data_IF_939168623258
#
_entry.id   IF_939168623258
#
_cell.length_a   1.000
_cell.length_b   1.000
_cell.length_c   1.000
_cell.angle_alpha   90.00
_cell.angle_beta   90.00
_cell.angle_gamma   90.00
#
_symmetry.space_group_name_H-M   'P 1'
#
loop_
_entity.id
_entity.type
_entity.pdbx_description
1 polymer ?
#
# COMPACT_ATOMS: atom_id res chain seq x y z
N UNK A 1 17.66 -2.77 -19.92
CA UNK A 1 16.37 -3.45 -20.16
C UNK A 1 15.09 -1.88 -19.72
N UNK A 2 15.02 -1.33 -18.94
CA UNK A 2 14.18 -0.32 -19.07
C UNK A 2 14.23 1.10 -19.84
N UNK A 3 15.60 1.74 -19.80
CA UNK A 3 15.31 2.44 -21.01
C UNK A 3 15.57 1.81 -22.36
N UNK A 4 16.00 0.65 -22.81
CA UNK A 4 16.07 0.22 -24.02
C UNK A 4 13.92 -0.13 -24.67
N UNK A 5 13.51 -0.55 -23.62
CA UNK A 5 12.03 -0.23 -23.39
C UNK A 5 11.47 0.93 -23.72
N UNK A 6 11.84 1.99 -23.20
CA UNK A 6 11.56 3.24 -23.25
C UNK A 6 11.77 4.19 -24.58
N UNK A 7 13.54 3.22 -25.05
CA UNK A 7 13.25 4.25 -26.44
C UNK A 7 12.60 3.53 -27.26
N UNK A 8 12.78 2.22 -27.33
CA UNK A 8 11.80 1.47 -28.63
C UNK A 8 10.71 2.33 -29.04
N UNK A 9 9.72 2.60 -27.10
CA UNK A 9 8.26 3.35 -27.72
C UNK A 9 8.70 4.38 -28.18
N UNK A 10 9.33 5.02 -28.06
CA UNK A 10 9.72 6.62 -28.40
C UNK A 10 10.01 6.59 -29.50
N UNK A 11 10.89 5.44 -30.43
CA UNK A 11 11.08 5.57 -31.61
C UNK A 11 10.19 4.61 -32.50
N UNK A 12 9.30 3.77 -32.24
CA UNK A 12 8.27 2.95 -32.96
C UNK A 12 7.18 2.83 -32.18
N UNK A 13 6.42 4.34 -32.12
CA UNK A 13 4.99 4.46 -31.78
C UNK A 13 4.23 3.43 -32.11
N UNK A 14 4.42 3.19 -33.69
CA UNK A 14 3.14 2.19 -34.14
C UNK A 14 3.70 1.28 -34.28
N UNK A 15 4.59 0.12 -33.93
CA UNK A 15 5.11 -1.12 -34.24
C UNK A 15 3.65 -1.74 -33.90
N UNK A 16 3.43 -2.87 -34.24
CA UNK A 16 2.82 -4.32 -34.02
C UNK A 16 2.89 -4.54 -32.96
N UNK A 17 3.85 -5.23 -32.23
CA UNK A 17 4.59 -5.20 -31.21
C UNK A 17 4.68 -4.40 -29.78
N UNK A 18 4.30 -3.03 -29.93
CA UNK A 18 4.37 -1.88 -29.30
C UNK A 18 3.72 -2.45 -27.90
N UNK A 19 2.80 -2.85 -27.60
CA UNK A 19 1.89 -3.50 -26.37
C UNK A 19 3.38 -4.42 -25.45
N UNK A 20 4.53 -4.91 -26.21
CA UNK A 20 5.50 -5.84 -24.96
C UNK A 20 6.31 -4.86 -24.96
N UNK A 21 6.51 -3.76 -25.51
CA UNK A 21 7.70 -2.71 -25.26
C UNK A 21 6.85 -1.90 -23.79
N UNK A 22 5.75 -2.12 -24.03
CA UNK A 22 5.24 -1.17 -22.50
C UNK A 22 4.60 -2.35 -21.74
N UNK A 23 4.39 -3.43 -21.87
CA UNK A 23 4.99 -4.64 -20.81
C UNK A 23 6.20 -4.66 -20.09
N UNK A 24 7.19 -4.91 -21.01
CA UNK A 24 8.31 -4.93 -20.94
C UNK A 24 9.08 -3.74 -19.76
N UNK A 25 8.48 -2.60 -19.97
CA UNK A 25 8.70 -1.51 -19.58
C UNK A 25 8.28 -1.68 -17.87
N UNK A 26 7.33 -1.68 -17.73
CA UNK A 26 6.26 -2.06 -16.15
C UNK A 26 7.10 -3.36 -15.84
N UNK A 27 7.56 -4.25 -16.26
CA UNK A 27 8.08 -5.72 -15.92
C UNK A 27 9.53 -5.16 -15.35
N UNK A 28 10.70 -4.76 -16.01
CA UNK A 28 11.89 -3.93 -15.96
C UNK A 28 12.21 -3.21 -14.34
N UNK A 29 10.88 -2.04 -14.39
CA UNK A 29 10.75 -1.32 -13.00
C UNK A 29 10.33 -2.27 -12.06
N UNK A 30 9.64 -2.90 -11.79
CA UNK A 30 9.33 -4.39 -11.17
C UNK A 30 10.40 -5.18 -10.69
N UNK A 31 11.06 -5.75 -11.60
CA UNK A 31 12.25 -6.75 -11.45
C UNK A 31 13.43 -6.29 -11.03
N UNK A 32 13.57 -4.93 -11.24
CA UNK A 32 14.46 -3.55 -10.65
C UNK A 32 14.61 -4.05 -8.91
N UNK A 33 13.15 -4.14 -8.83
CA UNK A 33 13.37 -3.53 -7.27
C UNK A 33 12.93 -5.29 -6.78
N UNK A 34 12.65 -6.13 -6.86
CA UNK A 34 12.28 -7.38 -6.74
C UNK A 34 13.01 -7.95 -5.90
N UNK A 35 14.59 -7.53 -6.13
CA UNK A 35 15.90 -8.06 -5.38
C UNK A 35 15.72 -7.39 -3.92
N UNK A 36 15.46 -5.91 -3.58
CA UNK A 36 14.76 -5.57 -2.90
C UNK A 36 13.98 -6.22 -1.75
N UNK A 37 12.71 -6.63 -2.78
CA UNK A 37 11.64 -6.64 -1.78
C UNK A 37 11.59 -8.27 -0.95
N UNK A 38 12.46 -9.09 -1.87
CA UNK A 38 12.77 -10.54 -1.27
C UNK A 38 12.80 -10.47 0.42
N UNK A 39 14.49 -8.77 0.79
CA UNK A 39 14.72 -8.24 1.99
C UNK A 39 14.11 -7.57 2.56
N UNK A 40 12.55 -7.12 1.84
CA UNK A 40 11.51 -6.69 2.93
C UNK A 40 10.78 -7.34 3.98
N UNK A 41 10.47 -8.89 3.60
CA UNK A 41 9.98 -9.72 4.57
C UNK A 41 10.61 -10.08 5.87
N UNK A 42 12.15 -9.76 5.82
CA UNK A 42 12.93 -9.14 6.83
C UNK A 42 13.46 -8.76 7.77
N UNK A 43 13.15 -7.57 6.93
CA UNK A 43 13.22 -6.10 7.82
C UNK A 43 12.71 -5.07 8.15
N UNK A 44 12.18 -4.27 8.87
CA UNK A 44 11.45 -3.20 9.08
C UNK A 44 11.37 -1.97 7.95
N UNK A 45 9.73 -2.19 7.19
CA UNK A 45 9.07 -1.13 6.31
C UNK A 45 8.98 0.02 6.19
N UNK A 46 9.13 0.55 7.51
CA UNK A 46 9.22 1.84 8.02
C UNK A 46 9.79 2.69 7.25
N UNK A 47 11.12 2.47 7.01
CA UNK A 47 12.37 3.20 6.18
C UNK A 47 12.98 3.07 5.33
N UNK A 48 11.43 2.04 4.01
CA UNK A 48 12.01 1.83 3.00
C UNK A 48 11.78 2.63 1.35
N UNK A 49 12.30 2.57 0.45
CA UNK A 49 12.04 3.55 -0.71
C UNK A 49 11.29 2.72 -1.23
N UNK A 50 9.95 3.11 -1.72
CA UNK A 50 8.98 2.19 -2.66
C UNK A 50 8.45 2.95 -3.87
N UNK A 51 10.04 3.67 -4.33
CA UNK A 51 9.66 4.60 -5.51
C UNK A 51 9.47 3.29 -6.55
N UNK A 52 10.22 2.53 -7.29
CA UNK A 52 10.35 1.95 -7.78
C UNK A 52 9.09 0.83 -7.48
N UNK A 53 8.36 0.24 -6.43
CA UNK A 53 7.02 -0.26 -6.36
C UNK A 53 6.23 0.44 -7.36
N UNK A 54 6.04 1.95 -7.10
CA UNK A 54 5.08 2.85 -7.24
C UNK A 54 5.22 3.37 -8.91
N UNK A 55 6.59 2.62 -9.67
CA UNK A 55 6.69 2.95 -11.12
C UNK A 55 6.41 1.91 -11.50
N UNK A 56 6.64 0.91 -10.94
CA UNK A 56 6.49 -0.25 -11.96
C UNK A 56 4.39 -0.57 -12.09
N UNK A 57 3.90 -0.28 -10.54
CA UNK A 57 2.11 0.34 -10.58
C UNK A 57 2.01 1.11 -12.03
N UNK A 58 2.59 2.41 -12.04
CA UNK A 58 2.01 3.23 -12.68
C UNK A 58 2.01 2.76 -14.41
N UNK A 59 3.62 1.79 -14.87
CA UNK A 59 3.78 1.56 -15.80
C UNK A 59 3.16 0.44 -16.42
N UNK A 60 2.62 -0.27 -15.59
CA UNK A 60 1.74 -1.51 -15.69
C UNK A 60 0.14 -1.12 -15.57
N UNK A 61 0.01 -0.28 -14.96
CA UNK A 61 -1.47 0.20 -15.41
C UNK A 61 -1.66 1.18 -16.51
N UNK A 62 -0.97 1.52 -17.16
CA UNK A 62 -0.58 2.46 -18.20
C UNK A 62 -0.57 1.30 -19.46
N UNK A 63 0.05 0.58 -19.21
CA UNK A 63 -0.11 -0.75 -20.36
C UNK A 63 -1.53 -1.42 -20.54
N UNK A 64 -1.92 -1.77 -18.80
CA UNK A 64 -3.16 -2.38 -19.17
C UNK A 64 -4.82 -0.92 -19.67
N UNK A 65 -4.41 -0.27 -19.53
CA UNK A 65 -4.91 0.91 -19.93
C UNK A 65 -5.17 1.12 -21.38
N UNK A 66 -3.84 1.44 -22.40
CA UNK A 66 -3.38 1.23 -23.39
C UNK A 66 -3.77 -0.24 -24.60
N UNK A 67 -3.93 -1.42 -23.59
CA UNK A 67 -3.83 -2.33 -24.32
C UNK A 67 -4.23 -3.57 -23.55
N UNK A 68 -5.66 -3.50 -23.17
CA UNK A 68 -6.47 -4.12 -22.23
C UNK A 68 -6.80 -5.61 -23.22
N UNK A 69 -6.25 -5.86 -24.04
CA UNK A 69 -6.81 -7.30 -24.84
C UNK A 69 -4.73 -7.64 -25.42
N UNK A 70 -3.93 -7.07 -24.54
CA UNK A 70 -2.71 -8.09 -25.35
C UNK A 70 -2.64 -9.01 -24.21
N UNK A 71 -1.68 -10.26 -25.32
CA UNK A 71 -1.98 -11.74 -24.38
C UNK A 71 -1.03 -11.06 -23.00
N UNK A 72 -0.56 -10.25 -23.13
CA UNK A 72 0.70 -9.70 -21.28
C UNK A 72 -0.72 -9.60 -20.30
N UNK A 73 -1.73 -8.96 -20.92
CA UNK A 73 -2.64 -8.26 -20.05
C UNK A 73 -2.91 -8.94 -18.54
N UNK A 74 -3.39 -10.51 -18.65
CA UNK A 74 -3.56 -11.10 -17.00
C UNK A 74 -2.38 -11.14 -16.51
N UNK A 75 -0.91 -11.46 -17.38
CA UNK A 75 0.14 -11.09 -16.28
C UNK A 75 0.56 -9.74 -15.36
N UNK A 76 0.03 -8.66 -16.05
CA UNK A 76 0.25 -7.13 -15.89
C UNK A 76 -0.80 -7.21 -14.93
N UNK A 77 -1.86 -7.56 -14.72
CA UNK A 77 -2.66 -7.68 -13.77
C UNK A 77 -2.64 -8.37 -12.34
N UNK A 78 -1.91 -9.41 -12.43
CA UNK A 78 -1.30 -10.10 -11.28
C UNK A 78 -0.37 -9.16 -10.67
N UNK A 79 0.70 -8.82 -11.71
CA UNK A 79 1.64 -7.84 -10.75
C UNK A 79 0.93 -6.59 -10.04
N UNK A 80 0.26 -5.99 -10.78
CA UNK A 80 -0.54 -4.80 -10.40
C UNK A 80 -1.44 -5.00 -9.12
N UNK A 81 -2.40 -6.43 -8.71
CA UNK A 81 -2.60 -6.85 -7.53
C UNK A 81 -1.48 -7.03 -5.93
N UNK A 82 -0.62 -7.77 -6.95
CA UNK A 82 0.74 -7.69 -5.19
C UNK A 82 1.15 -6.19 -5.36
N UNK A 83 1.52 -5.16 -6.28
CA UNK A 83 1.99 -4.06 -6.33
C UNK A 83 0.91 -3.34 -4.97
N UNK A 84 -0.20 -3.64 -5.69
CA UNK A 84 -1.17 -2.35 -4.69
C UNK A 84 -1.33 -2.97 -3.43
N UNK A 85 -1.40 -4.29 -3.05
CA UNK A 85 -1.34 -4.53 -1.82
C UNK A 85 0.42 -4.32 -0.72
N UNK A 86 1.25 -4.14 -1.47
CA UNK A 86 3.10 -4.20 -1.14
C UNK A 86 2.92 -2.24 -0.64
N UNK A 87 2.29 -1.43 -1.64
CA UNK A 87 2.18 0.16 -1.36
C UNK A 87 1.18 0.55 -0.24
N UNK A 88 0.20 0.04 -0.12
CA UNK A 88 -0.98 0.15 0.93
C UNK A 88 -0.24 -0.45 2.12
N UNK A 89 0.10 -1.63 2.06
CA UNK A 89 1.02 -2.14 3.53
C UNK A 89 2.02 -1.06 3.93
N UNK A 90 2.93 -0.30 2.99
CA UNK A 90 4.11 0.79 3.22
C UNK A 90 3.65 1.75 3.75
N UNK A 91 2.58 2.39 3.04
CA UNK A 91 2.10 3.48 3.58
C UNK A 91 1.49 3.77 4.65
N UNK A 92 0.64 2.37 5.02
CA UNK A 92 0.25 1.84 6.78
C UNK A 92 1.27 2.21 7.81
N UNK A 93 2.50 1.57 7.51
CA UNK A 93 3.77 1.03 8.23
C UNK A 93 3.89 2.39 8.67
N UNK A 94 4.08 3.63 7.50
CA UNK A 94 4.04 5.47 7.88
C UNK A 94 3.46 6.15 8.97
N UNK A 95 2.25 5.10 8.70
CA UNK A 95 0.68 5.95 9.19
C UNK A 95 1.38 5.44 10.73
N UNK A 96 1.52 4.20 11.07
CA UNK A 96 1.62 3.43 12.30
C UNK A 96 3.10 4.18 12.88
N UNK A 97 4.09 4.70 12.13
CA UNK A 97 5.26 5.39 13.05
C UNK A 97 4.86 6.74 12.92
N UNK A 98 3.63 7.61 12.32
CA UNK A 98 3.49 8.81 12.80
C UNK A 98 2.30 9.15 13.80
N UNK A 99 1.53 7.61 13.96
CA UNK A 99 0.88 7.71 15.07
C UNK A 99 1.59 7.26 16.54
N UNK A 100 2.26 6.88 16.82
CA UNK A 100 3.24 6.59 17.44
C UNK A 100 3.84 7.40 18.38
N UNK A 101 4.21 8.89 17.37
CA UNK A 101 4.83 10.01 17.42
C UNK A 101 3.64 10.89 17.39
N UNK A 102 2.57 11.12 17.88
CA UNK A 102 1.29 11.70 17.99
C UNK A 102 1.31 12.39 16.66
N UNK A 103 2.14 12.45 15.70
CA UNK A 103 1.89 13.13 14.44
C UNK A 103 0.66 13.01 13.53
N UNK A 104 -0.67 13.25 14.04
CA UNK A 104 -1.85 12.58 13.55
C UNK A 104 -2.21 13.12 12.19
N UNK A 105 -2.42 14.45 11.92
CA UNK A 105 -1.64 14.82 10.23
C UNK A 105 -1.14 14.14 9.32
N UNK A 106 -0.28 13.97 9.78
CA UNK A 106 0.49 13.31 9.17
C UNK A 106 0.44 11.30 9.05
N UNK A 107 0.09 10.82 9.87
CA UNK A 107 -0.75 9.72 9.70
C UNK A 107 -2.44 9.59 9.41
N UNK A 108 -2.69 10.31 8.96
CA UNK A 108 -4.32 10.76 8.32
C UNK A 108 -3.57 11.05 6.87
N UNK A 109 -2.80 11.64 6.22
CA UNK A 109 -2.33 11.55 5.05
C UNK A 109 -1.58 10.55 4.33
N UNK A 110 -1.25 9.63 5.26
CA UNK A 110 -0.93 8.53 4.34
C UNK A 110 -2.01 6.80 4.44
N UNK A 111 -2.83 7.38 5.68
CA UNK A 111 -3.76 6.65 5.62
C UNK A 111 -5.33 6.90 4.39
N UNK A 112 -4.97 8.68 3.94
CA UNK A 112 -5.80 8.78 3.17
C UNK A 112 -5.48 8.28 1.56
N UNK A 113 -4.10 8.39 1.59
CA UNK A 113 -3.04 7.64 0.19
C UNK A 113 -3.91 6.04 -0.25
N UNK A 114 -3.82 5.64 0.75
CA UNK A 114 -4.22 4.37 0.80
C UNK A 114 -5.92 4.08 -0.03
N UNK A 115 -6.41 4.82 0.99
CA UNK A 115 -8.00 4.86 0.80
C UNK A 115 -8.89 5.18 -0.87
N UNK A 116 -7.81 6.17 -1.04
CA UNK A 116 -7.91 7.49 -2.16
C UNK A 116 -7.36 6.64 -3.80
N UNK A 117 -6.25 6.32 -3.22
CA UNK A 117 -5.15 5.59 -4.58
C UNK A 117 -5.30 4.08 -4.66
N UNK A 118 -5.38 3.48 -3.94
CA UNK A 118 -5.38 1.75 -3.99
C UNK A 118 -6.96 1.42 -2.42
N UNK A 119 -7.75 1.55 -3.33
CA UNK A 119 -9.16 1.55 -3.14
C UNK A 119 -8.92 -0.50 -2.94
N UNK A 120 -10.40 -0.66 -2.70
CA UNK A 120 -10.57 -2.12 -2.85
C UNK A 120 -9.51 -3.20 -2.47
N UNK A 121 -8.56 -2.96 -1.58
CA UNK A 121 -7.37 -4.08 -0.68
C UNK A 121 -7.77 -4.37 0.37
N UNK A 122 -7.80 -5.68 1.38
CA UNK A 122 -7.38 -5.73 2.72
C UNK A 122 -6.97 -5.12 3.51
N UNK A 123 -6.02 -3.93 2.65
CA UNK A 123 -5.79 -2.97 3.87
C UNK A 123 -6.48 -1.52 3.84
N UNK A 124 -7.59 -1.73 3.12
CA UNK A 124 -8.58 -0.23 3.10
C UNK A 124 -8.95 0.01 4.13
N UNK A 125 -9.66 -1.45 4.78
CA UNK A 125 -10.47 -1.16 6.41
C UNK A 125 -9.05 -1.24 7.33
N UNK A 126 -8.20 -1.48 7.19
CA UNK A 126 -7.05 -0.97 8.34
C UNK A 126 -6.75 0.91 8.21
N UNK A 127 -6.82 1.45 7.05
CA UNK A 127 -6.40 2.67 6.52
C UNK A 127 -7.76 3.46 7.40
N UNK A 128 -8.92 2.87 7.18
CA UNK A 128 -10.26 3.54 7.22
C UNK A 128 -10.11 3.47 9.08
N UNK A 129 -9.84 2.51 9.62
CA UNK A 129 -9.28 2.41 11.20
C UNK A 129 -8.60 3.64 11.77
N UNK A 130 -7.40 3.54 10.95
CA UNK A 130 -5.81 4.72 11.37
C UNK A 130 -6.42 5.81 11.35
N UNK A 131 -7.83 6.27 9.83
CA UNK A 131 -8.06 7.39 9.94
C UNK A 131 -9.53 7.99 10.91
N UNK A 132 -9.94 7.01 11.66
CA UNK A 132 -10.67 7.40 12.33
C UNK A 132 -9.71 7.43 14.11
N UNK A 133 -9.24 6.52 14.06
CA UNK A 133 -8.30 6.91 15.62
C UNK A 133 -7.57 8.67 15.45
N UNK A 134 -7.30 9.09 14.14
CA UNK A 134 -6.66 10.46 13.68
C UNK A 134 -7.64 11.32 14.15
N UNK A 135 -8.90 11.03 13.51
CA UNK A 135 -10.20 12.07 14.00
C UNK A 135 -10.71 12.45 15.34
N UNK A 136 -10.70 10.73 15.90
CA UNK A 136 -10.65 11.20 17.19
C UNK A 136 -9.30 11.83 17.91
N UNK A 137 -8.35 11.73 17.63
CA UNK A 137 -6.96 12.21 18.60
C UNK A 137 -7.40 13.92 18.38
N UNK A 138 -7.44 14.55 17.12
CA UNK A 138 -7.49 15.61 16.57
C UNK A 138 -8.71 15.92 17.42
N UNK A 139 -9.49 15.30 18.03
CA UNK A 139 -11.20 16.23 18.29
C UNK A 139 -11.94 16.50 17.54
N UNK A 140 -11.95 15.48 16.07
CA UNK A 140 -12.89 15.75 15.41
C UNK A 140 -14.20 14.44 14.98
N UNK A 141 -14.98 14.38 16.11
CA UNK A 141 -15.56 13.27 16.62
C UNK A 141 -17.00 13.32 15.81
N UNK A 142 -17.64 14.05 14.89
CA UNK A 142 -18.13 14.47 13.87
C UNK A 142 -17.70 13.23 12.70
N UNK A 143 -16.51 13.54 11.96
CA UNK A 143 -16.08 12.53 10.84
C UNK A 143 -15.23 11.61 11.93
N UNK A 144 -14.98 11.28 12.77
CA UNK A 144 -14.99 10.04 13.23
C UNK A 144 -15.90 9.06 13.42
N UNK A 145 -17.56 9.51 13.32
CA UNK A 145 -18.77 8.68 13.27
C UNK A 145 -18.82 8.61 12.21
N UNK A 146 -18.98 9.55 11.32
CA UNK A 146 -19.27 8.86 9.77
C UNK A 146 -17.93 8.09 9.41
N UNK A 147 -16.83 7.91 9.50
CA UNK A 147 -15.75 7.10 9.32
C UNK A 147 -15.84 5.74 9.65
N UNK A 148 -16.65 5.38 11.36
CA UNK A 148 -17.17 4.57 11.68
C UNK A 148 -18.29 3.88 11.16
N UNK A 149 -19.30 4.44 10.48
CA UNK A 149 -20.83 3.67 9.96
C UNK A 149 -19.36 3.34 8.33
N UNK A 150 -18.89 3.84 7.84
CA UNK A 150 -18.10 3.31 6.67
C UNK A 150 -17.20 1.71 6.54
N UNK A 151 -16.71 1.65 7.92
CA UNK A 151 -16.11 0.86 8.46
C UNK A 151 -16.55 -0.75 8.52
N UNK A 152 -18.21 0.13 9.53
CA UNK A 152 -18.88 -1.19 9.63
C UNK A 152 -20.11 -1.77 9.02
N UNK A 153 -20.37 -0.53 8.00
CA UNK A 153 -20.59 -0.89 6.35
C UNK A 153 -20.07 -2.29 5.10
N UNK A 154 -18.46 -1.88 5.55
CA UNK A 154 -17.41 -2.26 4.51
C UNK A 154 -16.69 -3.98 5.36
N UNK A 155 -16.57 -3.67 6.90
CA UNK A 155 -15.84 -4.94 7.44
C UNK A 155 -17.16 -6.31 7.80
N UNK A 156 -17.04 -7.54 6.84
CA UNK A 156 -17.92 -8.37 7.42
C UNK A 156 -17.59 -9.40 8.72
N UNK A 157 -16.73 -8.94 8.89
CA UNK A 157 -16.37 -9.15 10.70
C UNK A 157 -16.70 -8.37 11.52
N UNK A 158 -17.94 -7.82 12.30
CA UNK A 158 -17.84 -6.98 13.31
C UNK A 158 -16.87 -7.68 14.47
N UNK A 159 -16.10 -7.32 14.66
CA UNK A 159 -15.08 -7.01 15.94
C UNK A 159 -15.70 -6.54 16.97
N UNK A 160 -16.26 -7.54 18.09
CA UNK A 160 -16.66 -7.10 18.99
C UNK A 160 -15.27 -7.16 19.59
N UNK A 161 -14.79 -5.94 19.47
CA UNK A 161 -13.74 -4.79 20.57
C UNK A 161 -14.21 -5.24 21.92
N UNK A 162 -13.52 -6.02 22.52
CA UNK A 162 -13.45 -6.29 23.96
C UNK A 162 -11.87 -5.22 24.38
N UNK A 163 -12.48 -3.96 24.45
CA UNK A 163 -11.60 -3.15 24.91
C UNK A 163 -10.09 -3.52 25.72
N UNK A 164 -10.17 -4.68 26.51
CA UNK A 164 -9.02 -5.33 27.32
C UNK A 164 -8.61 -6.10 26.18
N UNK A 165 -8.24 -6.30 24.94
CA UNK A 165 -7.21 -6.92 23.66
C UNK A 165 -6.20 -6.08 23.14
N UNK A 166 -6.54 -4.97 23.18
CA UNK A 166 -5.45 -4.13 22.37
C UNK A 166 -4.61 -4.03 23.58
N UNK A 167 -5.00 -3.73 24.82
CA UNK A 167 -3.73 -3.47 25.89
C UNK A 167 -2.71 -4.40 26.47
N UNK A 168 -3.16 -5.90 26.57
CA UNK A 168 -2.96 -6.78 26.84
C UNK A 168 -1.63 -6.96 26.07
N UNK A 169 -1.73 -7.35 24.44
CA UNK A 169 -0.74 -7.16 23.69
C UNK A 169 0.57 -6.32 24.05
N UNK A 170 0.54 -5.45 24.34
CA UNK A 170 1.84 -4.44 24.96
C UNK A 170 2.23 -4.66 26.28
N UNK A 171 1.22 -4.75 26.87
CA UNK A 171 1.84 -5.66 28.26
C UNK A 171 2.41 -6.94 28.33
N UNK A 172 2.59 -7.69 27.63
CA UNK A 172 3.54 -8.98 27.81
C UNK A 172 4.91 -8.53 27.61
N UNK A 173 5.94 -7.82 26.93
CA UNK A 173 7.10 -7.49 26.71
C UNK A 173 7.70 -6.57 28.16
N UNK A 174 7.20 -6.45 28.95
CA UNK A 174 7.89 -5.72 30.25
C UNK A 174 8.36 -7.17 30.95
N UNK A 175 10.01 -6.91 31.03
CA UNK A 175 10.80 -7.95 31.71
C UNK A 175 10.64 -7.72 33.27
N UNK A 176 10.63 -8.56 33.56
CA UNK A 176 9.90 -9.02 35.37
C UNK A 176 11.32 -7.90 35.81
N UNK A 177 11.41 -7.25 37.28
CA UNK A 177 12.50 -6.99 38.01
C UNK A 177 12.92 -8.05 38.44
N UNK A 178 14.80 -8.06 38.25
CA UNK A 178 15.27 -9.60 38.93
C UNK A 178 15.08 -8.56 40.69
N UNK A 179 15.04 -9.85 41.11
CA UNK A 179 15.11 -9.74 42.98
C UNK A 179 16.43 -10.23 43.23
N UNK A 180 17.39 -9.29 43.75
CA UNK A 180 18.23 -9.56 44.76
C UNK A 180 17.75 -9.83 46.15
#
# INVERSE_FOLDING_TARGET
>A
SHEAAEKFIRLNPRHPNIDYAYFMKGIASYTRDKGMFARVFKSDLSNRDISGAKQAFGELSEFLTRFPQSQYAPYASQRLIYLRSLIAKSELVAADYYMKRKAYVAALRRANYVIENIPNTSETIRALKVVRECYKELGYFELMDDIQIIIEANDPSPEVESEESSWNFFRRKAPSPSKS
#
